data_IF_206584531556
#
_entry.id   IF_206584531556
#
_cell.length_a   1.000
_cell.length_b   1.000
_cell.length_c   1.000
_cell.angle_alpha   90.00
_cell.angle_beta   90.00
_cell.angle_gamma   90.00
#
_symmetry.space_group_name_H-M   'P 1'
#
loop_
_entity.id
_entity.type
_entity.pdbx_description
1 polymer ?
#
# COMPACT_ATOMS: atom_id res chain seq x y z
N UNK A 1 -3.40 -27.28 -24.63
CA UNK A 1 -4.28 -26.49 -25.26
C UNK A 1 -4.55 -25.49 -23.99
N UNK A 2 -4.14 -24.34 -24.27
CA UNK A 2 -4.81 -23.40 -23.78
C UNK A 2 -5.43 -22.62 -23.19
N UNK A 3 -6.69 -23.40 -22.07
CA UNK A 3 -8.13 -22.51 -22.02
C UNK A 3 -8.54 -21.47 -22.42
N UNK A 4 -9.06 -20.73 -23.46
CA UNK A 4 -9.04 -19.38 -23.18
C UNK A 4 -10.10 -18.97 -22.41
N UNK A 5 -9.57 -17.73 -21.68
CA UNK A 5 -10.60 -17.62 -20.43
C UNK A 5 -12.33 -16.71 -21.26
N UNK A 6 -12.98 -16.63 -20.35
CA UNK A 6 -14.28 -16.10 -21.09
C UNK A 6 -14.28 -14.71 -21.09
N UNK A 7 -14.58 -14.10 -21.77
CA UNK A 7 -14.85 -12.57 -22.19
C UNK A 7 -15.84 -12.21 -21.67
N UNK A 8 -16.02 -11.10 -21.03
CA UNK A 8 -17.18 -9.57 -21.01
C UNK A 8 -17.17 -9.56 -22.60
N UNK A 9 -16.86 -9.80 -23.46
CA UNK A 9 -17.55 -9.47 -24.85
C UNK A 9 -17.67 -10.88 -25.28
N UNK A 10 -17.23 -11.73 -25.00
CA UNK A 10 -18.43 -13.37 -25.16
C UNK A 10 -19.59 -13.24 -24.01
N UNK A 11 -19.67 -12.97 -23.22
CA UNK A 11 -21.45 -12.58 -22.68
C UNK A 11 -21.88 -11.60 -22.93
N UNK A 12 -21.88 -10.47 -23.98
CA UNK A 12 -22.38 -9.76 -24.58
C UNK A 12 -22.49 -10.03 -25.80
N UNK A 13 -21.75 -11.32 -26.47
CA UNK A 13 -22.47 -11.39 -27.73
C UNK A 13 -23.58 -12.58 -27.26
N UNK A 14 -23.37 -13.43 -26.50
CA UNK A 14 -24.79 -14.80 -26.26
C UNK A 14 -25.78 -13.88 -25.99
N UNK A 15 -25.92 -13.12 -25.13
CA UNK A 15 -26.93 -12.20 -25.15
C UNK A 15 -27.37 -11.01 -25.92
N UNK A 16 -26.59 -10.81 -27.04
CA UNK A 16 -26.75 -9.84 -27.68
C UNK A 16 -26.88 -8.67 -26.69
N UNK A 17 -26.22 -8.18 -26.24
CA UNK A 17 -26.61 -6.84 -25.81
C UNK A 17 -25.10 -6.10 -25.70
N UNK A 18 -25.14 -4.52 -25.19
CA UNK A 18 -23.56 -4.03 -25.12
C UNK A 18 -23.11 -4.98 -24.57
N UNK A 19 -21.29 -4.34 -24.30
CA UNK A 19 -20.54 -4.58 -23.41
C UNK A 19 -20.69 -3.89 -22.29
N UNK A 20 -20.98 -2.46 -22.09
CA UNK A 20 -21.52 -1.33 -21.57
C UNK A 20 -22.47 -1.75 -20.53
N UNK A 21 -23.45 -2.43 -20.94
CA UNK A 21 -25.12 -3.31 -20.76
C UNK A 21 -24.53 -4.34 -19.44
N UNK A 22 -23.62 -5.51 -20.29
CA UNK A 22 -22.83 -6.41 -19.26
C UNK A 22 -22.52 -6.25 -17.92
N UNK A 23 -21.55 -5.23 -17.95
CA UNK A 23 -20.40 -4.27 -17.41
C UNK A 23 -21.66 -3.61 -15.37
N UNK A 24 -22.07 -2.86 -16.59
CA UNK A 24 -23.31 -2.71 -15.83
C UNK A 24 -24.64 -2.99 -14.63
N UNK A 25 -24.66 -4.74 -15.78
CA UNK A 25 -25.60 -5.59 -15.06
C UNK A 25 -24.87 -6.08 -13.51
N UNK A 26 -23.25 -6.66 -14.12
CA UNK A 26 -22.59 -7.49 -13.23
C UNK A 26 -22.14 -6.34 -11.56
N UNK A 27 -22.25 -4.90 -11.96
CA UNK A 27 -22.37 -3.84 -10.91
C UNK A 27 -23.34 -3.65 -10.22
N UNK A 28 -24.35 -4.47 -10.97
CA UNK A 28 -25.86 -4.05 -10.17
C UNK A 28 -26.72 -2.88 -10.56
N UNK A 29 -25.85 -1.81 -11.19
CA UNK A 29 -26.07 -0.22 -11.84
C UNK A 29 -27.74 -0.28 -11.79
N UNK A 30 -28.06 0.60 -11.41
CA UNK A 30 -29.79 1.30 -11.11
C UNK A 30 -30.35 1.18 -12.85
N UNK A 31 -29.67 1.35 -13.61
CA UNK A 31 -30.36 1.83 -14.98
C UNK A 31 -30.45 0.39 -15.81
N UNK A 32 -29.95 -0.94 -14.90
CA UNK A 32 -30.14 -2.12 -15.52
C UNK A 32 -31.49 -3.14 -15.32
N UNK A 33 -32.24 -3.06 -16.01
CA UNK A 33 -33.54 -4.09 -15.14
C UNK A 33 -33.58 -5.13 -14.63
N UNK A 34 -34.07 -5.93 -13.97
CA UNK A 34 -33.87 -7.13 -12.76
C UNK A 34 -33.50 -8.63 -14.16
N UNK A 35 -34.11 -8.14 -14.61
CA UNK A 35 -34.39 -9.26 -15.54
C UNK A 35 -32.71 -10.04 -16.24
N UNK A 36 -32.79 -8.59 -17.32
CA UNK A 36 -31.53 -9.18 -17.44
C UNK A 36 -30.12 -9.07 -16.85
N UNK A 37 -30.01 -8.08 -15.33
CA UNK A 37 -29.09 -8.38 -14.68
C UNK A 37 -29.01 -9.82 -13.92
N UNK A 38 -30.26 -11.02 -13.40
CA UNK A 38 -30.06 -12.04 -13.76
C UNK A 38 -29.53 -13.39 -14.97
N UNK A 39 -30.21 -12.88 -16.46
CA UNK A 39 -29.60 -13.44 -17.16
C UNK A 39 -27.80 -13.49 -17.50
N UNK A 40 -27.40 -12.02 -17.37
CA UNK A 40 -26.08 -11.83 -17.15
C UNK A 40 -24.74 -12.55 -16.09
N UNK A 41 -25.89 -12.31 -14.67
CA UNK A 41 -24.98 -13.02 -13.72
C UNK A 41 -25.17 -14.49 -13.84
N UNK A 42 -26.76 -15.33 -14.16
CA UNK A 42 -26.47 -16.54 -14.43
C UNK A 42 -25.08 -17.01 -16.05
N UNK A 43 -25.40 -16.32 -16.67
CA UNK A 43 -24.35 -16.59 -18.07
C UNK A 43 -23.27 -16.12 -17.37
N UNK A 44 -22.59 -15.46 -16.91
CA UNK A 44 -21.55 -15.25 -16.35
C UNK A 44 -20.79 -16.25 -15.26
N UNK A 45 -22.30 -16.86 -14.61
CA UNK A 45 -21.84 -18.47 -13.46
C UNK A 45 -21.37 -19.19 -14.82
N UNK A 46 -22.01 -19.52 -15.54
CA UNK A 46 -22.25 -21.12 -16.39
C UNK A 46 -20.95 -20.84 -17.28
N UNK A 47 -20.07 -19.57 -17.51
CA UNK A 47 -18.63 -19.37 -18.06
C UNK A 47 -17.49 -19.71 -16.95
N UNK A 48 -17.67 -19.67 -15.84
CA UNK A 48 -17.17 -18.96 -14.67
C UNK A 48 -16.21 -18.00 -15.21
N UNK A 49 -16.75 -16.81 -15.79
CA UNK A 49 -15.96 -15.76 -16.01
C UNK A 49 -15.83 -14.76 -14.70
N UNK A 50 -14.75 -14.26 -14.92
CA UNK A 50 -14.07 -13.57 -13.71
C UNK A 50 -13.34 -12.20 -14.26
N UNK A 51 -14.25 -11.14 -13.70
CA UNK A 51 -13.90 -10.16 -14.36
C UNK A 51 -12.69 -9.51 -13.97
N UNK A 52 -12.07 -8.81 -15.49
CA UNK A 52 -10.85 -8.39 -15.61
C UNK A 52 -10.21 -7.23 -14.65
N UNK A 53 -9.46 -7.89 -13.68
CA UNK A 53 -9.18 -6.69 -12.68
C UNK A 53 -8.37 -5.72 -13.34
N UNK A 54 -7.76 -5.64 -14.12
CA UNK A 54 -7.04 -4.80 -15.05
C UNK A 54 -7.51 -3.60 -15.87
N UNK A 55 -8.53 -4.57 -16.20
CA UNK A 55 -9.62 -3.62 -16.52
C UNK A 55 -10.24 -2.34 -16.25
N UNK A 56 -10.83 -3.31 -15.27
CA UNK A 56 -11.57 -2.23 -14.26
C UNK A 56 -10.64 -0.89 -13.77
N UNK A 57 -9.42 -1.84 -13.25
CA UNK A 57 -8.51 -0.75 -13.01
C UNK A 57 -8.40 -0.06 -13.86
N UNK A 58 -8.04 0.14 -14.91
CA UNK A 58 -7.36 0.97 -16.14
C UNK A 58 -8.52 2.37 -16.13
N UNK A 59 -10.06 1.75 -15.87
CA UNK A 59 -11.33 2.72 -16.21
C UNK A 59 -11.41 3.83 -14.96
N UNK A 60 -10.73 3.06 -13.85
CA UNK A 60 -10.97 3.68 -12.45
C UNK A 60 -9.67 4.73 -12.13
N UNK A 61 -8.66 4.28 -12.82
CA UNK A 61 -7.41 4.95 -12.78
C UNK A 61 -6.76 4.43 -11.72
N UNK A 62 -7.46 3.74 -10.61
CA UNK A 62 -6.36 3.07 -9.51
C UNK A 62 -6.54 1.38 -9.09
N UNK A 63 -5.35 1.17 -8.55
CA UNK A 63 -5.19 -0.34 -8.87
C UNK A 63 -5.62 -1.52 -7.51
N UNK A 64 -6.61 -0.16 -6.37
CA UNK A 64 -6.19 -0.81 -5.12
C UNK A 64 -5.03 -1.51 -4.45
N UNK A 65 -4.10 -0.98 -4.56
CA UNK A 65 -2.60 -1.70 -4.19
C UNK A 65 -2.19 -0.41 -3.74
N UNK A 66 -1.95 -0.41 -2.14
CA UNK A 66 -0.47 0.40 -1.27
C UNK A 66 0.73 -0.48 -1.30
N UNK A 67 2.04 0.24 -1.82
CA UNK A 67 3.00 -0.30 -1.14
C UNK A 67 3.87 0.20 -0.17
N UNK A 68 4.16 -1.27 0.55
CA UNK A 68 5.39 -1.12 1.51
C UNK A 68 6.42 -1.07 1.70
N UNK A 69 7.25 -0.03 1.95
CA UNK A 69 8.83 -0.25 2.04
C UNK A 69 9.09 -0.03 3.42
N UNK A 70 10.48 -1.16 3.60
CA UNK A 70 10.78 -0.95 5.07
C UNK A 70 11.70 -1.88 4.84
N UNK A 71 13.13 -1.59 6.11
CA UNK A 71 13.69 -2.15 6.24
C UNK A 71 13.74 -3.88 6.03
N UNK A 72 13.19 -4.53 7.30
CA UNK A 72 13.43 -5.43 7.36
C UNK A 72 11.81 -6.36 8.61
N UNK A 73 11.45 -7.32 8.07
CA UNK A 73 10.45 -7.83 8.71
C UNK A 73 10.47 -8.52 10.02
N UNK A 74 11.73 -8.64 10.52
CA UNK A 74 11.93 -9.80 11.59
C UNK A 74 11.92 -8.48 13.06
N UNK A 75 11.96 -7.24 12.38
CA UNK A 75 11.43 -6.62 14.07
C UNK A 75 10.20 -6.79 14.16
N UNK A 76 10.03 -6.69 15.47
CA UNK A 76 8.65 -6.93 16.12
C UNK A 76 8.26 -5.93 16.07
N UNK A 77 8.12 -4.44 15.65
CA UNK A 77 7.86 -3.24 15.42
C UNK A 77 7.31 -3.31 14.10
N UNK A 78 7.91 -3.67 12.97
CA UNK A 78 7.20 -4.01 11.57
C UNK A 78 6.01 -4.64 11.31
N UNK A 79 6.12 -6.17 12.24
CA UNK A 79 5.52 -6.74 11.70
C UNK A 79 4.14 -6.33 12.42
N UNK A 80 3.88 -5.85 13.65
CA UNK A 80 2.99 -4.76 14.37
C UNK A 80 2.33 -3.75 13.43
N UNK A 81 3.14 -3.27 12.93
CA UNK A 81 2.71 -1.91 12.41
C UNK A 81 2.40 -2.46 10.93
N UNK A 82 2.85 -3.71 10.47
CA UNK A 82 2.23 -4.14 9.11
C UNK A 82 0.93 -4.89 9.33
N UNK A 83 0.68 -5.25 10.31
CA UNK A 83 -0.87 -6.26 10.90
C UNK A 83 -1.81 -4.76 10.76
N UNK A 84 -1.46 -3.81 11.50
CA UNK A 84 -2.45 -2.78 11.31
C UNK A 84 -2.52 -2.18 10.04
N UNK A 85 -1.44 -2.20 9.20
CA UNK A 85 -1.79 -1.40 8.31
C UNK A 85 -2.38 -2.30 7.46
N UNK A 86 -2.10 -3.42 7.12
CA UNK A 86 -2.92 -4.19 6.26
C UNK A 86 -4.45 -4.92 6.83
N UNK A 87 -4.83 -4.98 7.65
CA UNK A 87 -6.23 -4.61 8.13
C UNK A 87 -6.83 -3.28 7.40
N UNK A 88 -6.60 -2.31 7.81
CA UNK A 88 -6.84 -1.11 7.34
C UNK A 88 -7.05 -0.75 6.22
N UNK A 89 -6.17 -1.27 4.89
CA UNK A 89 -6.16 -1.87 3.67
C UNK A 89 -7.59 -2.81 3.30
N UNK A 90 -7.30 -3.60 4.22
CA UNK A 90 -8.52 -4.70 3.69
C UNK A 90 -9.79 -4.14 4.04
N UNK A 91 -10.32 -3.58 5.09
CA UNK A 91 -11.22 -2.85 5.21
C UNK A 91 -11.80 -1.80 4.18
N UNK A 92 -10.65 -1.48 3.65
CA UNK A 92 -10.65 -0.29 2.51
C UNK A 92 -10.87 -0.76 0.91
N UNK A 93 -10.84 -2.36 0.98
CA UNK A 93 -10.63 -2.95 -0.15
C UNK A 93 -9.15 -3.01 -1.07
N UNK A 94 -8.11 -2.66 -0.01
CA UNK A 94 -6.73 -2.39 -0.57
C UNK A 94 -6.13 -3.72 -0.63
N UNK A 95 -4.99 -4.05 -1.24
CA UNK A 95 -3.96 -5.27 -1.07
C UNK A 95 -2.48 -4.29 -0.79
N UNK A 96 -2.04 -4.79 0.49
CA UNK A 96 -0.72 -4.15 0.69
C UNK A 96 0.18 -5.08 -0.35
N UNK A 97 1.58 -4.27 -0.92
CA UNK A 97 2.28 -5.08 -1.56
C UNK A 97 3.70 -4.19 -0.78
N UNK A 98 4.61 -5.74 -0.02
CA UNK A 98 5.97 -5.36 0.71
C UNK A 98 6.73 -5.62 0.13
N UNK A 99 7.64 -4.08 0.69
CA UNK A 99 9.22 -4.42 -0.06
C UNK A 99 10.31 -4.65 1.34
N UNK A 100 11.58 -5.26 1.06
CA UNK A 100 12.16 -5.19 2.40
C UNK A 100 13.89 -4.54 1.46
N UNK A 101 13.86 -3.10 2.42
CA UNK A 101 15.24 -2.83 1.93
C UNK A 101 16.77 -3.67 2.31
N UNK A 102 16.43 -3.62 3.44
CA UNK A 102 17.46 -4.43 4.30
C UNK A 102 18.52 -3.16 4.53
N UNK A 103 18.26 -1.77 4.79
CA UNK A 103 18.77 -1.29 4.66
C UNK A 103 19.80 -0.82 3.61
N UNK A 104 19.63 -1.30 2.43
CA UNK A 104 20.56 -1.09 1.60
C UNK A 104 19.62 0.01 0.15
N UNK A 105 20.01 1.27 0.04
CA UNK A 105 19.80 2.31 -0.73
C UNK A 105 19.30 1.38 -2.25
N UNK A 106 20.60 1.19 -2.95
CA UNK A 106 19.95 0.78 -3.90
C UNK A 106 18.74 -0.01 -4.20
N UNK A 107 19.04 -1.13 -3.10
CA UNK A 107 17.86 -1.87 -3.10
C UNK A 107 16.18 -1.15 -3.27
N UNK A 108 16.03 -0.08 -1.70
CA UNK A 108 15.55 0.50 -1.62
C UNK A 108 15.01 1.33 -3.01
N UNK A 109 15.57 2.16 -3.99
CA UNK A 109 15.63 2.68 -4.99
C UNK A 109 14.74 1.77 -5.65
N UNK A 110 15.04 0.25 -6.40
CA UNK A 110 14.94 -0.50 -6.86
C UNK A 110 13.47 -1.21 -6.89
N UNK A 111 13.02 -0.97 -5.09
CA UNK A 111 11.81 -1.71 -4.55
C UNK A 111 10.64 0.11 -5.22
N UNK A 112 11.21 0.97 -5.06
CA UNK A 112 10.14 1.85 -4.96
C UNK A 112 10.27 1.66 -6.99
N UNK A 113 10.92 2.22 -7.57
CA UNK A 113 11.04 1.75 -9.12
C UNK A 113 9.99 0.61 -9.23
N UNK A 114 9.86 -0.60 -8.62
CA UNK A 114 8.95 -1.61 -9.28
C UNK A 114 7.49 -1.79 -8.61
N UNK A 115 7.38 -1.08 -7.04
CA UNK A 115 6.09 -0.31 -6.98
C UNK A 115 5.22 1.06 -8.06
N UNK A 116 6.12 1.68 -8.86
CA UNK A 116 5.77 2.71 -9.67
C UNK A 116 5.38 2.36 -11.08
N UNK A 117 6.05 0.87 -11.19
CA UNK A 117 5.85 0.11 -12.63
C UNK A 117 4.70 -0.43 -12.34
N UNK A 118 4.09 -1.34 -11.06
CA UNK A 118 2.67 -1.79 -10.70
C UNK A 118 1.75 -0.70 -10.22
N UNK A 119 2.26 0.89 -10.36
CA UNK A 119 1.28 1.72 -10.01
C UNK A 119 0.40 1.81 -9.00
N UNK A 120 1.29 1.37 -7.79
CA UNK A 120 0.54 1.53 -6.11
C UNK A 120 0.14 2.69 -6.50
N UNK A 121 -1.20 2.77 -5.73
CA UNK A 121 -1.83 4.00 -5.51
C UNK A 121 -1.47 5.01 -4.51
N UNK A 122 -0.44 4.46 -3.47
CA UNK A 122 0.20 5.31 -2.49
C UNK A 122 1.15 4.18 -2.25
N UNK A 123 2.54 5.44 -1.05
CA UNK A 123 3.32 4.25 -0.73
C UNK A 123 3.51 4.59 0.88
N UNK A 124 3.66 3.60 1.46
CA UNK A 124 4.32 3.87 3.48
C UNK A 124 5.74 3.48 3.01
N UNK A 125 6.50 4.04 3.61
CA UNK A 125 8.06 4.07 3.78
C UNK A 125 8.72 4.70 4.98
N UNK A 126 8.90 3.48 5.46
CA UNK A 126 10.23 3.58 6.50
C UNK A 126 11.66 3.76 5.90
N UNK A 127 12.16 4.39 5.89
CA UNK A 127 13.06 4.77 4.83
C UNK A 127 14.90 3.94 5.48
N UNK A 128 15.48 3.54 4.47
CA UNK A 128 16.89 2.84 5.13
C UNK A 128 17.47 3.65 5.49
N UNK A 129 18.46 3.40 6.78
CA UNK A 129 19.70 4.06 7.12
C UNK A 129 20.68 4.47 6.30
N UNK A 130 21.14 4.31 4.87
CA UNK A 130 21.64 4.94 4.01
C UNK A 130 21.17 5.65 3.21
N UNK A 131 19.71 6.12 3.41
CA UNK A 131 18.58 7.12 2.80
C UNK A 131 19.24 8.51 3.30
N UNK A 132 19.97 9.23 2.00
CA UNK A 132 20.85 10.45 2.25
C UNK A 132 20.05 11.62 1.33
N UNK A 133 19.40 11.33 -0.03
CA UNK A 133 18.72 11.72 -0.48
C UNK A 133 17.00 11.28 -0.87
N UNK A 134 16.22 12.26 -1.38
CA UNK A 134 14.34 11.93 -1.23
C UNK A 134 14.32 11.89 -2.95
N UNK A 135 15.02 12.25 -3.78
CA UNK A 135 14.83 12.03 -5.46
C UNK A 135 14.18 11.56 -6.00
N UNK A 136 14.50 9.79 -5.32
CA UNK A 136 13.88 8.82 -5.88
C UNK A 136 12.28 8.55 -5.04
N UNK A 137 12.07 9.50 -4.36
CA UNK A 137 10.87 9.10 -3.40
C UNK A 137 9.91 10.78 -4.40
N UNK A 138 10.35 11.79 -4.43
CA UNK A 138 9.97 13.05 -5.11
C UNK A 138 9.21 12.88 -6.30
N UNK A 139 10.29 12.05 -7.23
CA UNK A 139 10.22 11.53 -9.05
C UNK A 139 8.62 11.00 -8.45
N UNK A 140 7.98 9.76 -8.10
CA UNK A 140 6.67 9.98 -7.75
C UNK A 140 5.89 10.59 -7.83
N UNK A 141 6.13 11.79 -7.24
CA UNK A 141 4.76 12.75 -7.05
C UNK A 141 4.35 12.93 -8.85
N UNK A 142 5.11 12.92 -10.13
CA UNK A 142 4.52 13.04 -11.22
C UNK A 142 3.75 12.01 -11.67
N UNK A 143 3.86 10.60 -10.95
CA UNK A 143 3.13 9.60 -11.47
C UNK A 143 1.80 9.84 -10.75
N UNK A 144 1.59 10.85 -9.68
CA UNK A 144 0.24 10.95 -9.04
C UNK A 144 0.71 9.35 -7.93
N UNK A 145 1.74 9.40 -7.48
CA UNK A 145 2.02 8.01 -6.24
C UNK A 145 2.15 9.18 -4.93
N UNK A 146 1.19 9.31 -3.92
CA UNK A 146 1.36 9.94 -2.68
C UNK A 146 2.19 8.94 -1.97
N UNK A 147 3.42 9.53 -1.42
CA UNK A 147 4.06 9.09 0.08
C UNK A 147 3.82 9.05 1.23
N UNK A 148 3.80 8.67 2.04
CA UNK A 148 3.60 8.36 3.65
C UNK A 148 4.94 8.02 4.65
N UNK A 149 5.59 8.51 5.36
CA UNK A 149 6.56 8.14 6.05
C UNK A 149 6.18 8.05 7.15
N UNK A 150 6.99 6.57 7.96
CA UNK A 150 6.69 5.81 8.89
C UNK A 150 7.79 5.51 9.52
N UNK A 151 8.03 5.78 11.04
CA UNK A 151 9.34 5.14 12.06
C UNK A 151 10.35 5.56 11.60
N UNK A 152 11.13 5.50 10.66
CA UNK A 152 12.23 6.22 9.77
C UNK A 152 11.76 7.22 9.18
N UNK A 153 12.04 8.37 9.67
CA UNK A 153 11.18 9.45 8.84
C UNK A 153 12.42 10.57 8.26
N UNK A 154 12.38 11.12 7.09
CA UNK A 154 13.32 11.65 6.86
C UNK A 154 13.40 13.40 7.29
N UNK A 155 14.49 13.95 7.35
CA UNK A 155 14.46 15.60 8.02
C UNK A 155 14.24 16.43 6.39
N UNK A 156 12.56 16.48 6.50
CA UNK A 156 12.56 17.53 5.29
C UNK A 156 10.84 18.10 5.50
N UNK A 157 11.09 19.28 4.80
CA UNK A 157 10.00 19.79 5.09
C UNK A 157 8.66 19.37 3.69
N UNK A 158 7.14 19.74 4.41
CA UNK A 158 6.25 19.35 3.66
C UNK A 158 5.89 17.96 3.18
N UNK A 159 6.32 16.93 4.42
CA UNK A 159 6.09 15.07 4.29
C UNK A 159 4.76 15.11 4.86
N UNK A 160 4.55 14.02 4.42
CA UNK A 160 3.62 12.83 5.47
C UNK A 160 4.00 12.03 6.14
N UNK A 161 3.91 12.26 7.45
CA UNK A 161 4.47 11.25 8.20
C UNK A 161 3.63 10.99 9.24
N UNK A 162 4.12 9.38 10.14
CA UNK A 162 3.26 9.15 11.24
C UNK A 162 4.68 8.51 12.00
N UNK A 163 4.87 9.01 13.39
CA UNK A 163 6.24 8.24 14.26
C UNK A 163 5.74 8.57 15.85
N UNK A 164 6.48 7.77 16.31
CA UNK A 164 6.30 7.61 17.84
C UNK A 164 7.02 9.18 18.28
N UNK A 165 6.25 9.64 19.35
CA UNK A 165 7.46 10.85 19.76
C UNK A 165 8.32 10.25 21.05
N UNK A 166 9.43 9.81 20.78
CA UNK A 166 10.54 9.07 21.58
C UNK A 166 11.19 10.24 22.49
N UNK A 167 11.09 11.36 22.08
CA UNK A 167 11.58 12.22 22.81
C UNK A 167 10.75 12.59 23.72
N UNK A 168 9.65 12.24 24.16
CA UNK A 168 8.69 12.66 25.40
C UNK A 168 9.31 11.38 26.42
N UNK A 169 8.39 10.16 25.79
CA UNK A 169 9.05 8.89 26.75
C UNK A 169 10.54 9.23 26.92
N UNK A 170 11.52 9.39 26.70
CA UNK A 170 12.77 9.08 26.74
C UNK A 170 12.64 10.08 27.67
N UNK A 171 12.29 11.87 27.90
CA UNK A 171 12.00 12.11 29.07
C UNK A 171 11.56 11.67 30.39
N UNK A 172 9.98 10.99 30.23
CA UNK A 172 9.49 10.25 31.35
C UNK A 172 10.32 9.59 31.85
N UNK A 173 10.69 8.26 31.06
CA UNK A 173 11.65 7.16 31.73
C UNK A 173 12.78 7.80 32.71
N UNK A 174 13.35 8.86 32.17
CA UNK A 174 14.75 9.54 33.00
C UNK A 174 14.15 10.10 34.11
N UNK A 175 12.39 11.17 33.87
CA UNK A 175 12.24 11.85 35.46
C UNK A 175 11.60 10.48 35.98
N UNK A 176 10.95 9.50 36.09
CA UNK A 176 10.93 8.38 36.42
C UNK A 176 12.32 7.37 37.04
N UNK A 177 12.86 7.88 36.77
CA UNK A 177 14.26 7.12 37.11
C UNK A 177 15.42 8.28 38.28
N UNK A 178 14.74 9.83 37.82
CA UNK A 178 15.76 10.46 38.99
C UNK A 178 14.22 10.41 40.18
N UNK A 179 13.28 10.82 39.92
CA UNK A 179 12.39 10.86 40.64
C UNK A 179 11.96 9.22 41.74
N UNK A 180 12.96 7.99 41.56
CA UNK A 180 12.74 6.92 42.11
C UNK A 180 14.55 6.83 42.82
N UNK A 181 15.23 8.23 42.99
CA UNK A 181 16.36 8.79 43.46
C UNK A 181 17.90 8.02 42.86
N UNK A 182 17.48 7.77 41.75
CA UNK A 182 18.85 7.10 40.30
C UNK A 182 19.52 8.62 40.25
N UNK A 183 20.89 8.71 40.73
CA UNK A 183 22.01 9.86 40.53
C UNK A 183 22.65 9.66 39.23
N UNK A 184 23.02 8.53 38.69
CA UNK A 184 23.87 8.02 37.64
C UNK A 184 23.30 7.05 36.90
N UNK A 185 23.03 7.80 35.81
CA UNK A 185 21.64 7.15 34.45
C UNK A 185 22.67 6.78 33.30
N UNK A 186 23.05 5.60 32.87
CA UNK A 186 23.49 5.13 31.59
C UNK A 186 22.71 5.18 30.57
N UNK A 187 22.97 5.70 29.54
CA UNK A 187 22.52 5.81 28.39
C UNK A 187 23.11 4.64 27.06
N UNK A 188 22.37 4.18 26.32
CA UNK A 188 22.80 3.27 25.23
C UNK A 188 22.32 4.06 24.01
N UNK A 189 23.25 4.77 23.38
CA UNK A 189 22.84 5.41 21.94
C UNK A 189 22.98 4.25 20.56
N UNK A 190 21.82 4.70 19.69
CA UNK A 190 22.10 3.80 18.66
C UNK A 190 23.20 4.70 17.70
N UNK A 191 23.60 4.08 16.41
CA UNK A 191 23.93 4.93 15.09
C UNK A 191 23.74 6.35 14.92
N UNK A 192 24.30 7.36 14.87
CA UNK A 192 24.18 9.00 14.72
C UNK A 192 23.14 9.38 13.75
N UNK A 193 23.62 8.07 12.49
CA UNK A 193 23.03 8.19 11.11
C UNK A 193 21.29 8.11 11.38
N UNK A 194 20.66 7.51 12.30
CA UNK A 194 19.21 7.02 12.26
C UNK A 194 18.51 8.77 12.83
N UNK A 195 18.02 9.18 12.27
CA UNK A 195 17.31 9.98 12.88
C UNK A 195 15.55 9.70 13.04
N UNK A 196 16.27 9.16 13.95
CA UNK A 196 14.71 8.83 14.87
C UNK A 196 14.34 10.05 15.71
N UNK A 197 13.22 10.35 15.21
CA UNK A 197 12.99 11.93 15.64
C UNK A 197 11.78 11.64 17.35
#
# INVERSE_FOLDING_TARGET
MEKKLPTIKEIANRLNISISTVSRALHDHPSIGLRTKTQVKKLAEELNYVPNQTAIFFKQRKTFTIGIVLPNLREEYFSLAISGIEETAFESNYIALIGQSHDEIEREKKIIETMKKHRVDGLLVSISKETNSLAHFEELQQYNIPVVYFDRVPDAPDIHSVWCSLYHSSVNAIDFLVKKGHKRIGYIQGPSTLTIK
#
